data_IF_558366127915
#
_entry.id   IF_558366127915
#
_cell.length_a   1.000
_cell.length_b   1.000
_cell.length_c   1.000
_cell.angle_alpha   90.00
_cell.angle_beta   90.00
_cell.angle_gamma   90.00
#
_symmetry.space_group_name_H-M   'P 1'
#
loop_
_entity.id
_entity.type
_entity.pdbx_description
1 polymer ?
#
# COMPACT_ATOMS: atom_id res chain seq x y z
N UNK A 1 -3.59 1.06 -15.91
CA UNK A 1 -4.71 -0.34 -15.24
C UNK A 1 -5.98 0.27 -15.15
N UNK A 2 -6.83 -0.73 -15.40
CA UNK A 2 -8.19 -0.69 -14.82
C UNK A 2 -8.44 -1.55 -13.53
N UNK A 3 -9.75 -0.99 -13.30
CA UNK A 3 -9.84 -1.61 -11.56
C UNK A 3 -10.26 -3.34 -12.18
N UNK A 4 -11.13 -3.50 -12.98
CA UNK A 4 -10.86 -4.89 -13.21
C UNK A 4 -9.70 -5.67 -13.62
N UNK A 5 -8.68 -5.27 -13.64
CA UNK A 5 -6.87 -5.98 -13.97
C UNK A 5 -6.95 -5.96 -12.51
N UNK A 6 -6.54 -4.37 -11.86
CA UNK A 6 -6.61 -4.40 -10.33
C UNK A 6 -6.93 -5.78 -9.64
N UNK A 7 -8.03 -5.67 -9.60
CA UNK A 7 -9.26 -7.01 -8.53
C UNK A 7 -8.35 -8.14 -9.17
N UNK A 8 -8.21 -8.20 -10.39
CA UNK A 8 -7.63 -9.67 -10.66
C UNK A 8 -6.23 -9.81 -10.32
N UNK A 9 -4.93 -8.85 -10.92
CA UNK A 9 -3.60 -9.09 -10.20
C UNK A 9 -3.81 -9.39 -8.37
N UNK A 10 -4.50 -8.60 -7.74
CA UNK A 10 -4.58 -8.55 -6.01
C UNK A 10 -5.42 -10.26 -5.35
N UNK A 11 -6.21 -10.61 -6.38
CA UNK A 11 -6.41 -12.06 -6.55
C UNK A 11 -5.93 -12.86 -6.80
N UNK A 12 -5.17 -13.15 -7.86
CA UNK A 12 -4.13 -13.93 -8.05
C UNK A 12 -2.74 -13.73 -7.41
N UNK A 13 -2.46 -12.59 -6.26
CA UNK A 13 -1.52 -12.36 -5.41
C UNK A 13 -1.66 -13.10 -4.11
N UNK A 14 -2.86 -12.80 -4.02
CA UNK A 14 -3.63 -13.36 -2.59
C UNK A 14 -3.92 -15.01 -2.42
N UNK A 15 -4.52 -15.51 -3.68
CA UNK A 15 -5.64 -17.09 -3.55
C UNK A 15 -4.82 -18.24 -2.58
N UNK A 16 -3.34 -18.67 -2.37
CA UNK A 16 -2.48 -19.01 -1.90
C UNK A 16 -2.81 -18.88 -0.13
N UNK A 17 -2.89 -17.41 0.19
CA UNK A 17 -2.04 -16.74 1.46
C UNK A 17 -3.01 -15.78 2.54
N UNK A 18 -4.76 -16.17 1.71
CA UNK A 18 -5.53 -15.32 2.28
C UNK A 18 -5.35 -15.06 4.18
N UNK A 19 -4.89 -16.38 4.42
CA UNK A 19 -5.11 -16.90 6.12
C UNK A 19 -3.69 -16.28 6.65
N UNK A 20 -3.03 -15.67 5.66
CA UNK A 20 -1.15 -15.77 6.31
C UNK A 20 -1.75 -14.67 7.23
N UNK A 21 -1.15 -14.53 8.54
CA UNK A 21 -0.99 -13.55 9.79
C UNK A 21 0.10 -12.56 9.79
N UNK A 22 -0.22 -11.23 10.02
CA UNK A 22 1.26 -10.38 10.11
C UNK A 22 1.46 -10.08 11.04
N UNK A 23 2.54 -9.36 11.84
CA UNK A 23 3.08 -8.56 12.91
C UNK A 23 1.73 -8.43 14.21
N UNK A 24 0.62 -7.68 13.10
CA UNK A 24 -0.42 -6.83 13.61
C UNK A 24 -1.32 -7.72 14.05
N UNK A 25 -1.39 -9.11 13.73
CA UNK A 25 -2.50 -9.92 13.90
C UNK A 25 -3.26 -9.99 12.77
N UNK A 26 -3.75 -9.64 11.87
CA UNK A 26 -4.45 -9.10 11.03
C UNK A 26 -4.28 -10.34 9.99
N UNK A 27 -5.25 -11.14 9.67
CA UNK A 27 -5.21 -12.31 8.24
C UNK A 27 -5.40 -10.93 6.97
N UNK A 28 -4.79 -11.84 5.82
CA UNK A 28 -4.25 -10.70 4.59
C UNK A 28 -5.86 -10.59 3.68
N UNK A 29 -6.43 -11.64 3.88
CA UNK A 29 -8.15 -11.52 3.80
C UNK A 29 -9.24 -10.47 4.46
N UNK A 30 -8.71 -10.01 5.91
CA UNK A 30 -9.42 -8.80 6.16
C UNK A 30 -8.45 -7.39 6.10
N UNK A 31 -7.22 -7.57 5.46
CA UNK A 31 -6.48 -6.12 5.03
C UNK A 31 -6.98 -5.90 3.69
N UNK A 32 -7.38 -6.82 2.46
CA UNK A 32 -7.98 -6.98 1.47
C UNK A 32 -8.82 -5.65 0.83
N UNK A 33 -9.45 -4.96 0.07
CA UNK A 33 -10.07 -3.67 0.41
C UNK A 33 -10.70 -3.28 -1.33
N UNK A 34 -11.82 -3.25 -1.98
CA UNK A 34 -12.11 -2.90 -2.86
C UNK A 34 -10.95 -1.71 -3.58
N UNK A 35 -10.73 -1.97 -4.61
CA UNK A 35 -9.42 -0.98 -5.27
C UNK A 35 -10.11 0.05 -5.50
N UNK A 36 -9.20 1.41 -5.22
CA UNK A 36 -9.67 2.77 -5.57
C UNK A 36 -7.99 3.56 -5.81
N UNK A 37 -8.25 4.71 -6.78
CA UNK A 37 -7.08 5.37 -7.10
C UNK A 37 -6.60 6.52 -5.65
N UNK A 38 -5.60 6.64 -5.31
CA UNK A 38 -5.23 7.48 -4.16
C UNK A 38 -3.74 8.00 -4.92
N UNK A 39 -3.98 9.75 -4.14
CA UNK A 39 -2.79 9.98 -4.30
C UNK A 39 -1.74 10.18 -3.28
N UNK A 40 -0.61 9.83 -2.89
CA UNK A 40 0.30 9.47 -2.17
C UNK A 40 1.84 10.51 -2.53
N UNK A 41 2.78 11.19 -0.86
CA UNK A 41 3.75 11.67 -1.07
C UNK A 41 4.81 10.47 -1.16
N UNK A 42 5.66 10.85 -2.29
CA UNK A 42 6.70 9.86 -2.09
C UNK A 42 8.12 10.89 -1.29
N UNK A 43 8.11 10.82 -0.15
CA UNK A 43 9.31 11.61 0.98
C UNK A 43 10.60 10.97 0.44
N UNK A 44 11.75 11.82 0.09
CA UNK A 44 13.15 11.51 -0.08
C UNK A 44 13.92 12.22 0.51
N UNK A 45 14.54 12.37 1.21
CA UNK A 45 16.15 12.99 2.19
C UNK A 45 17.05 13.16 0.96
N UNK A 46 17.60 14.59 0.49
CA UNK A 46 19.09 14.55 -0.41
C UNK A 46 19.79 15.86 0.53
N UNK A 47 20.42 15.76 0.90
CA UNK A 47 21.89 16.74 1.42
C UNK A 47 20.89 17.28 2.49
N UNK A 48 20.55 16.39 3.10
CA UNK A 48 19.46 16.90 4.94
C UNK A 48 18.21 18.08 4.34
N UNK A 49 17.95 18.05 3.13
CA UNK A 49 16.96 18.35 2.53
C UNK A 49 15.60 17.59 2.47
N UNK A 50 14.60 17.95 2.43
CA UNK A 50 13.05 16.98 2.90
C UNK A 50 12.92 17.55 0.78
N UNK A 51 12.42 16.71 0.38
CA UNK A 51 11.94 17.05 -1.31
C UNK A 51 10.74 15.59 -1.34
N UNK A 52 9.61 16.37 -1.33
CA UNK A 52 7.84 15.80 -1.75
C UNK A 52 7.93 15.33 -3.50
N UNK A 53 7.44 14.48 -3.58
CA UNK A 53 6.53 14.40 -5.04
C UNK A 53 5.38 13.41 -4.26
N UNK A 54 4.67 14.10 -5.21
CA UNK A 54 2.86 13.31 -5.47
C UNK A 54 3.31 12.20 -6.32
N UNK A 55 2.63 11.18 -6.17
CA UNK A 55 2.35 10.10 -6.68
C UNK A 55 1.27 9.54 -6.79
N UNK A 56 0.63 9.02 -7.41
CA UNK A 56 -0.70 8.16 -7.99
C UNK A 56 -0.84 6.32 -7.97
N UNK A 57 -1.32 5.92 -7.21
CA UNK A 57 -1.24 4.46 -6.69
C UNK A 57 -2.88 3.53 -6.59
N UNK A 58 -2.84 2.45 -6.87
CA UNK A 58 -4.00 1.85 -6.69
C UNK A 58 -4.14 1.86 -4.94
N UNK A 59 -4.82 2.27 -4.36
CA UNK A 59 -5.12 1.69 -2.57
C UNK A 59 -5.68 0.24 -3.11
N UNK A 60 -5.05 -0.76 -2.18
CA UNK A 60 -5.41 -2.08 -2.33
C UNK A 60 -5.77 -3.08 -1.01
N UNK A 61 -5.39 -2.35 -0.02
CA UNK A 61 -5.49 -2.89 1.41
C UNK A 61 -5.31 -2.22 2.21
N UNK A 62 -5.42 -2.38 3.70
CA UNK A 62 -5.75 -1.50 4.63
C UNK A 62 -5.52 -1.93 5.82
N UNK A 63 -4.57 -1.82 7.11
CA UNK A 63 -4.67 -2.52 8.69
C UNK A 63 -6.37 -1.88 9.07
N UNK A 64 -7.41 -2.46 9.95
CA UNK A 64 -8.61 -2.75 10.40
C UNK A 64 -8.29 -1.01 10.77
N UNK A 65 -7.32 -0.35 12.04
CA UNK A 65 -7.71 1.07 12.29
C UNK A 65 -7.43 2.18 11.31
N UNK A 66 -7.85 3.06 11.09
CA UNK A 66 -7.91 4.55 10.75
C UNK A 66 -6.54 5.01 10.00
N UNK A 67 -5.60 5.03 11.55
CA UNK A 67 -4.06 5.73 11.26
C UNK A 67 -3.30 4.47 10.48
N UNK A 68 -3.46 3.03 10.74
CA UNK A 68 -2.91 1.38 10.62
C UNK A 68 -2.33 1.90 9.12
N UNK A 69 -1.68 0.71 8.33
CA UNK A 69 -0.69 1.19 7.38
C UNK A 69 -1.58 0.88 6.57
N UNK A 70 -1.70 1.15 4.77
CA UNK A 70 -2.25 1.20 3.62
C UNK A 70 -1.42 0.66 2.36
N UNK A 71 -1.74 -0.31 1.98
CA UNK A 71 -0.94 -1.56 1.04
C UNK A 71 -1.36 -0.47 -0.12
N UNK A 72 -0.37 -0.26 -0.97
CA UNK A 72 -0.92 0.42 -1.81
C UNK A 72 0.01 -0.92 -3.77
N UNK A 73 -0.28 -0.16 -4.83
CA UNK A 73 0.36 -0.62 -5.75
C UNK A 73 0.25 0.35 -7.28
N UNK A 74 1.60 0.01 -7.00
CA UNK A 74 2.07 0.96 -8.84
C UNK A 74 0.85 1.22 -9.58
N UNK A 75 0.74 1.49 -10.47
CA UNK A 75 -0.21 2.30 -11.58
C UNK A 75 -0.02 0.93 -12.84
N UNK A 76 1.47 0.38 -12.29
CA UNK A 76 1.58 -0.97 -13.37
C UNK A 76 1.79 -1.47 -13.42
N UNK A 77 1.42 -2.42 -11.87
CA UNK A 77 0.76 -3.28 -11.40
C UNK A 77 2.18 -4.39 -10.78
N UNK A 78 3.51 -3.46 -11.19
CA UNK A 78 4.68 -4.06 -10.80
C UNK A 78 5.25 -4.32 -9.50
N UNK A 79 4.73 -3.60 -8.48
CA UNK A 79 5.04 -3.68 -6.82
C UNK A 79 3.82 -3.10 -6.45
N UNK A 80 4.22 -3.71 -5.35
CA UNK A 80 3.16 -3.12 -3.87
C UNK A 80 4.20 -2.23 -2.92
N UNK A 81 3.48 -1.58 -2.46
CA UNK A 81 3.91 -0.54 -1.35
C UNK A 81 3.32 -0.74 0.31
N UNK A 82 4.20 0.24 1.13
CA UNK A 82 3.50 0.79 2.23
C UNK A 82 2.97 2.17 2.61
N UNK A 83 1.50 2.50 2.98
CA UNK A 83 1.26 3.93 3.20
C UNK A 83 1.37 4.35 4.23
N UNK A 84 2.05 5.48 4.93
CA UNK A 84 0.90 5.90 6.66
C UNK A 84 0.64 6.86 6.61
N UNK A 85 -0.04 7.40 7.92
CA UNK A 85 -0.58 9.18 7.47
C UNK A 85 0.54 10.07 7.81
N UNK A 86 1.47 9.99 8.16
CA UNK A 86 2.77 10.59 8.05
C UNK A 86 2.97 11.63 9.04
N UNK A 87 2.96 12.86 9.01
CA UNK A 87 2.78 13.52 9.69
C UNK A 87 1.34 14.80 9.93
N UNK A 88 1.10 14.98 10.70
CA UNK A 88 0.00 16.38 10.74
C UNK A 88 -0.43 16.98 9.87
N UNK A 89 0.42 17.69 9.39
CA UNK A 89 0.46 18.60 8.21
C UNK A 89 0.26 17.96 6.81
N UNK A 90 0.53 16.95 5.98
CA UNK A 90 0.83 15.89 5.29
C UNK A 90 -0.60 15.80 4.37
N UNK A 91 -0.52 16.29 3.20
CA UNK A 91 -1.97 16.36 3.00
C UNK A 91 -2.55 14.69 1.87
N UNK A 92 -1.62 14.21 1.96
CA UNK A 92 -1.47 12.65 1.39
C UNK A 92 -0.70 11.53 2.29
N UNK A 93 -0.92 10.36 1.94
CA UNK A 93 -0.60 9.67 3.12
C UNK A 93 1.27 9.60 2.30
N UNK A 94 1.86 8.80 3.09
CA UNK A 94 3.49 9.00 3.68
C UNK A 94 4.04 7.74 2.64
N UNK A 95 4.56 7.66 1.53
CA UNK A 95 4.90 5.94 0.66
C UNK A 95 6.21 5.52 1.78
N UNK A 96 6.00 4.69 2.41
CA UNK A 96 6.76 4.55 3.58
C UNK A 96 7.92 3.51 2.62
N UNK A 97 7.41 2.35 1.73
CA UNK A 97 8.48 1.81 0.77
C UNK A 97 7.61 1.29 -0.28
N UNK A 98 8.42 0.57 -1.32
CA UNK A 98 8.10 -0.66 -2.28
C UNK A 98 8.33 -1.63 -2.35
N UNK A 99 7.78 -2.91 -2.64
CA UNK A 99 7.97 -4.06 -2.21
C UNK A 99 7.66 -4.98 -3.28
N UNK A 100 8.14 -6.20 -3.37
CA UNK A 100 8.15 -6.98 -5.00
C UNK A 100 6.94 -7.88 -5.11
N UNK A 101 5.80 -8.07 -3.81
CA UNK A 101 4.81 -8.68 -4.07
C UNK A 101 3.54 -8.62 -2.77
N UNK A 102 2.24 -8.03 -3.39
CA UNK A 102 0.94 -8.20 -2.20
C UNK A 102 1.26 -8.17 -0.63
N UNK A 103 2.11 -9.94 -0.94
CA UNK A 103 2.40 -10.47 0.58
C UNK A 103 3.47 -10.17 1.40
N UNK A 104 4.33 -9.73 0.53
CA UNK A 104 5.75 -8.95 0.79
C UNK A 104 5.33 -7.95 1.79
N UNK A 105 4.51 -7.13 1.24
CA UNK A 105 3.77 -5.80 1.51
C UNK A 105 3.10 -6.07 2.64
N UNK A 106 2.24 -6.83 3.10
CA UNK A 106 1.71 -7.17 3.76
C UNK A 106 1.97 -8.03 4.85
N UNK A 107 3.13 -8.68 5.62
CA UNK A 107 3.87 -8.93 6.34
C UNK A 107 4.94 -8.06 6.59
N UNK A 108 4.79 -6.86 5.93
CA UNK A 108 6.18 -6.04 6.11
C UNK A 108 5.20 -4.31 6.67
N UNK A 109 3.69 -4.57 7.23
CA UNK A 109 3.16 -3.75 8.56
C UNK A 109 3.27 -4.37 9.53
#
# INVERSE_FOLDING_TARGET
MTLDEVRALVRAQSAENLSVTNAHRIKLEQAIISPQTISLIFRTVVDGRVKDQTLNAWLVGQEGTADGYKIVMREDGKQFGLASVGFPHDKHLILVGWYSSLLSAFLAM
#
